data_IF_127529670171
#
_entry.id   IF_127529670171
#
_cell.length_a   1.000
_cell.length_b   1.000
_cell.length_c   1.000
_cell.angle_alpha   90.00
_cell.angle_beta   90.00
_cell.angle_gamma   90.00
#
_symmetry.space_group_name_H-M   'P 1'
#
loop_
_entity.id
_entity.type
_entity.pdbx_description
1 polymer ?
#
# COMPACT_ATOMS: atom_id res chain seq x y z
N UNK A 1 -7.66 -12.50 -17.00
CA UNK A 1 -6.97 -12.13 -15.91
C UNK A 1 -6.62 -10.81 -15.22
N UNK A 2 -6.99 -10.36 -13.97
CA UNK A 2 -6.81 -9.33 -13.61
C UNK A 2 -6.05 -9.55 -11.70
N UNK A 3 -5.02 -8.10 -11.37
CA UNK A 3 -4.33 -7.82 -10.28
C UNK A 3 -5.19 -7.34 -9.45
N UNK A 4 -4.85 -7.12 -7.95
CA UNK A 4 -4.67 -6.06 -7.20
C UNK A 4 -3.54 -5.52 -7.03
N UNK A 5 -3.57 -3.88 -6.43
CA UNK A 5 -2.32 -3.51 -5.93
C UNK A 5 -2.26 -2.84 -4.73
N UNK A 6 -1.86 -3.05 -3.84
CA UNK A 6 -1.27 -1.81 -2.63
C UNK A 6 -0.27 -1.47 -3.07
N UNK A 7 -0.38 0.27 -3.24
CA UNK A 7 0.80 1.09 -3.09
C UNK A 7 0.83 1.84 -1.53
N UNK A 8 2.18 2.11 -1.46
CA UNK A 8 2.68 3.26 -0.42
C UNK A 8 3.68 4.06 -0.31
N UNK A 9 3.73 5.39 0.05
CA UNK A 9 4.31 6.14 -0.50
C UNK A 9 4.67 7.17 0.88
N UNK A 10 5.79 7.86 0.83
CA UNK A 10 6.49 8.90 1.98
C UNK A 10 7.29 10.17 2.01
N UNK A 11 7.00 11.53 2.19
CA UNK A 11 7.62 11.93 2.25
C UNK A 11 9.01 12.04 3.02
N UNK A 12 8.91 11.27 4.15
CA UNK A 12 10.18 11.18 5.09
C UNK A 12 11.17 10.15 4.10
N UNK A 13 12.91 10.67 4.18
CA UNK A 13 13.24 10.09 3.21
C UNK A 13 14.25 8.91 4.03
N UNK A 14 14.22 8.97 5.30
CA UNK A 14 14.58 8.49 6.69
C UNK A 14 13.26 7.26 6.77
N UNK A 15 12.22 7.52 6.54
CA UNK A 15 11.49 6.03 6.81
C UNK A 15 11.30 4.87 6.58
N UNK A 16 11.61 4.02 7.50
CA UNK A 16 12.16 2.78 7.19
C UNK A 16 11.33 2.06 6.03
N UNK A 17 12.17 1.20 5.54
CA UNK A 17 11.43 0.50 4.24
C UNK A 17 10.47 -0.34 4.86
N UNK A 18 10.79 -1.20 5.96
CA UNK A 18 9.72 -2.57 6.43
C UNK A 18 7.95 -1.47 6.84
N UNK A 19 8.58 -0.30 7.24
CA UNK A 19 7.16 0.70 7.31
C UNK A 19 6.60 0.73 5.90
N UNK A 20 7.06 1.40 5.03
CA UNK A 20 6.42 1.36 3.69
C UNK A 20 6.05 0.15 3.29
N UNK A 21 6.70 -0.97 2.72
CA UNK A 21 6.66 -2.51 2.89
C UNK A 21 5.01 -3.08 3.94
N UNK A 22 5.02 -2.52 5.05
CA UNK A 22 4.01 -2.85 6.04
C UNK A 22 2.59 -2.49 4.68
N UNK A 23 2.87 -0.78 4.78
CA UNK A 23 1.78 -0.14 4.92
C UNK A 23 1.20 -0.57 2.99
N UNK A 24 2.17 -1.12 2.17
CA UNK A 24 1.62 -1.14 1.10
C UNK A 24 1.15 -2.58 1.05
N UNK A 25 1.37 -3.55 1.84
CA UNK A 25 0.80 -4.77 2.12
C UNK A 25 -0.66 -5.09 2.68
N UNK A 26 -0.85 -3.73 3.72
CA UNK A 26 -1.84 -3.46 4.11
C UNK A 26 -2.56 -2.89 3.37
N UNK A 27 -2.46 -2.03 2.34
CA UNK A 27 -3.15 -1.65 1.20
C UNK A 27 -3.78 -2.64 0.15
N UNK A 28 -2.81 -3.32 0.20
CA UNK A 28 -3.21 -4.74 -0.93
C UNK A 28 -4.53 -5.67 -0.66
N UNK A 29 -4.10 -6.04 0.95
CA UNK A 29 -5.11 -6.50 1.54
C UNK A 29 -6.24 -5.75 1.49
N UNK A 30 -6.67 -4.72 1.57
CA UNK A 30 -7.77 -3.81 1.41
C UNK A 30 -8.33 -3.94 -0.07
N UNK A 31 -7.43 -3.76 -1.02
CA UNK A 31 -7.80 -4.18 -2.60
C UNK A 31 -8.59 -5.48 -2.54
N UNK A 32 -7.80 -6.56 -1.62
CA UNK A 32 -8.27 -8.31 -1.74
C UNK A 32 -9.55 -7.71 -1.20
N UNK A 33 -10.07 -7.25 -0.16
CA UNK A 33 -11.14 -7.12 0.56
C UNK A 33 -12.27 -6.57 0.24
N UNK A 34 -12.06 -5.59 -0.70
CA UNK A 34 -13.06 -4.73 -1.13
C UNK A 34 -13.33 -5.19 -2.68
N UNK A 35 -13.25 -6.60 -3.33
CA UNK A 35 -13.87 -6.76 -4.15
C UNK A 35 -12.73 -7.22 -5.37
N UNK A 36 -11.60 -7.05 -4.96
CA UNK A 36 -10.36 -6.99 -5.74
C UNK A 36 -10.63 -6.10 -7.25
N UNK A 37 -9.12 -6.83 -8.28
CA UNK A 37 -9.31 -5.56 -9.47
C UNK A 37 -9.04 -4.47 -8.94
N UNK A 38 -8.56 -4.05 -8.32
CA UNK A 38 -8.37 -2.50 -7.53
C UNK A 38 -7.19 -2.43 -7.05
N UNK A 39 -6.68 -0.68 -6.95
CA UNK A 39 -5.85 -0.12 -6.54
C UNK A 39 -6.10 0.76 -5.29
N UNK A 40 -5.72 0.28 -4.11
CA UNK A 40 -5.48 0.82 -2.99
C UNK A 40 -4.26 1.62 -2.40
N UNK A 41 -4.62 2.63 -1.56
CA UNK A 41 -3.22 3.19 -1.42
C UNK A 41 -2.94 3.75 -0.01
N UNK A 42 -1.92 3.93 0.35
CA UNK A 42 -1.78 4.43 1.45
C UNK A 42 -0.69 5.48 2.08
N UNK A 43 -0.95 6.74 2.67
CA UNK A 43 0.19 7.57 2.77
C UNK A 43 0.77 7.83 4.02
N UNK A 44 1.91 7.81 4.24
CA UNK A 44 2.86 8.25 5.24
C UNK A 44 3.45 9.54 5.31
N UNK A 45 2.84 10.47 6.32
CA UNK A 45 3.25 12.01 6.11
C UNK A 45 4.91 11.40 7.03
N UNK A 46 5.92 12.62 6.85
CA UNK A 46 7.14 12.97 7.54
C UNK A 46 6.49 13.24 9.06
#
# INVERSE_FOLDING_TARGET
ITVSLGISFTADRHAPYEMLMRLADEALYAAKHKGRNRIEVRWHPA
#
